data_IF_036372599588
#
_entry.id   IF_036372599588
#
_cell.length_a   1.000
_cell.length_b   1.000
_cell.length_c   1.000
_cell.angle_alpha   90.00
_cell.angle_beta   90.00
_cell.angle_gamma   90.00
#
_symmetry.space_group_name_H-M   'P 1'
#
loop_
_entity.id
_entity.type
_entity.pdbx_description
1 polymer ?
#
# COMPACT_ATOMS: atom_id res chain seq x y z
N UNK A 1 20.83 37.59 -18.62
CA UNK A 1 21.92 36.46 -18.25
C UNK A 1 21.24 35.27 -17.75
N UNK A 2 20.79 34.38 -18.76
CA UNK A 2 20.20 33.08 -17.59
C UNK A 2 21.37 31.99 -16.58
N UNK A 3 20.63 31.96 -15.44
CA UNK A 3 21.42 31.45 -14.50
C UNK A 3 20.94 30.04 -15.10
N UNK A 4 21.97 29.13 -15.36
CA UNK A 4 21.53 27.57 -14.98
C UNK A 4 21.73 26.81 -13.99
N UNK A 5 20.60 26.40 -13.41
CA UNK A 5 20.36 25.90 -11.44
C UNK A 5 21.35 24.69 -12.11
N UNK A 6 22.75 24.85 -11.48
CA UNK A 6 23.24 23.09 -11.71
C UNK A 6 22.54 22.15 -10.51
N UNK A 7 22.11 20.94 -10.88
CA UNK A 7 22.06 19.90 -10.70
C UNK A 7 21.55 19.27 -9.53
N UNK A 8 20.60 19.66 -9.10
CA UNK A 8 20.05 17.93 -8.23
C UNK A 8 19.82 17.23 -9.30
N UNK A 9 20.14 16.00 -8.79
CA UNK A 9 20.00 14.51 -10.00
C UNK A 9 18.29 14.84 -9.94
N UNK A 10 18.13 15.50 -10.94
CA UNK A 10 16.72 15.41 -11.38
C UNK A 10 16.51 13.82 -12.59
N UNK A 11 16.32 12.90 -11.71
CA UNK A 11 15.71 11.79 -12.30
C UNK A 11 14.04 12.08 -12.20
N UNK A 12 13.61 11.92 -13.02
CA UNK A 12 11.81 11.71 -13.30
C UNK A 12 10.86 12.60 -12.66
N UNK A 13 11.34 13.87 -12.17
CA UNK A 13 10.15 14.90 -11.57
C UNK A 13 10.58 15.12 -9.89
N UNK A 14 11.58 14.35 -9.48
CA UNK A 14 11.66 14.47 -8.08
C UNK A 14 13.14 15.52 -7.71
N UNK A 15 13.39 16.23 -7.24
CA UNK A 15 14.10 16.74 -6.14
C UNK A 15 14.48 16.18 -4.99
N UNK A 16 15.69 15.20 -5.04
CA UNK A 16 16.35 15.12 -3.47
C UNK A 16 17.41 15.54 -2.98
N UNK A 17 17.36 16.32 -1.90
CA UNK A 17 18.65 16.93 -1.33
C UNK A 17 19.51 15.82 -0.37
N UNK A 18 20.49 15.09 -1.10
CA UNK A 18 21.36 14.00 -0.31
C UNK A 18 22.46 15.13 -0.33
N UNK A 19 23.27 15.15 0.83
CA UNK A 19 23.98 16.30 1.14
C UNK A 19 25.71 15.13 0.95
N UNK A 20 25.85 14.84 -0.09
CA UNK A 20 26.59 13.51 -1.03
C UNK A 20 27.14 14.28 -2.42
N UNK A 21 28.10 15.03 -2.41
CA UNK A 21 28.54 15.16 -4.21
C UNK A 21 30.21 15.65 -3.69
N UNK A 22 30.59 14.94 -4.58
CA UNK A 22 31.82 14.75 -4.99
C UNK A 22 32.82 16.17 -5.38
N UNK A 23 33.90 17.12 -4.77
CA UNK A 23 33.85 18.53 -5.04
C UNK A 23 34.21 18.35 -6.52
N UNK A 24 32.80 20.01 -7.18
CA UNK A 24 33.06 21.08 -7.98
C UNK A 24 32.12 21.52 -8.25
N UNK A 25 32.80 22.97 -8.03
CA UNK A 25 32.54 24.59 -7.98
C UNK A 25 32.25 24.67 -6.75
N UNK A 26 32.02 25.68 -5.78
CA UNK A 26 31.35 26.15 -4.66
C UNK A 26 29.89 26.48 -5.28
N UNK A 27 29.08 25.69 -5.26
CA UNK A 27 27.50 25.91 -5.08
C UNK A 27 26.91 27.30 -4.47
N UNK A 28 25.20 27.07 -4.40
CA UNK A 28 24.97 28.24 -3.60
C UNK A 28 25.13 27.70 -2.02
N UNK A 29 25.00 28.67 -1.37
CA UNK A 29 25.22 28.45 -0.07
C UNK A 29 24.18 27.30 0.71
N UNK A 30 24.30 26.47 1.31
CA UNK A 30 22.78 24.97 1.66
C UNK A 30 21.74 26.26 2.35
N UNK A 31 21.56 27.42 2.12
CA UNK A 31 20.50 28.30 3.09
C UNK A 31 20.12 29.36 2.40
N UNK A 32 21.05 29.43 0.90
CA UNK A 32 20.52 30.10 -0.27
C UNK A 32 19.55 29.09 -0.69
N UNK A 33 20.21 27.91 -0.97
CA UNK A 33 18.54 26.37 -1.29
C UNK A 33 17.96 26.29 -1.02
N UNK A 34 17.69 26.13 0.22
CA UNK A 34 17.05 26.22 1.46
C UNK A 34 15.72 27.42 1.16
N UNK A 35 16.27 28.54 0.67
CA UNK A 35 15.27 29.69 0.28
C UNK A 35 14.51 30.34 -0.60
N UNK A 36 15.35 29.44 -2.10
CA UNK A 36 15.10 29.08 -3.34
C UNK A 36 13.94 28.22 -3.16
N UNK A 37 13.98 27.12 -2.27
CA UNK A 37 13.14 25.70 -2.21
C UNK A 37 11.72 25.92 -1.65
N UNK A 38 12.03 26.87 -0.64
CA UNK A 38 11.08 27.82 -0.11
C UNK A 38 10.18 28.73 -0.79
N UNK A 39 10.41 29.73 -0.98
CA UNK A 39 9.89 30.55 -2.72
C UNK A 39 9.19 29.74 -3.37
N UNK A 40 9.49 28.46 -4.01
CA UNK A 40 9.30 27.37 -5.22
C UNK A 40 7.55 27.21 -4.32
N UNK A 41 8.01 26.58 -3.17
CA UNK A 41 7.02 25.89 -2.55
C UNK A 41 5.95 26.89 -2.65
N UNK A 42 6.26 28.04 -2.03
CA UNK A 42 4.90 29.20 -1.53
C UNK A 42 4.30 29.59 -3.10
N UNK A 43 5.02 28.94 -4.05
CA UNK A 43 4.43 29.76 -5.20
C UNK A 43 4.07 28.04 -6.06
N UNK A 44 3.68 27.26 -5.23
CA UNK A 44 3.15 25.78 -5.76
C UNK A 44 3.64 25.20 -6.49
N UNK A 45 5.11 25.39 -7.32
CA UNK A 45 5.41 24.83 -8.27
C UNK A 45 6.32 23.28 -7.63
N UNK A 46 6.35 23.19 -6.37
CA UNK A 46 7.13 22.02 -5.92
C UNK A 46 6.49 21.70 -4.15
N UNK A 47 6.05 20.30 -3.97
CA UNK A 47 5.96 19.99 -2.79
C UNK A 47 6.58 18.97 -2.54
N UNK A 48 6.56 18.78 -1.08
CA UNK A 48 7.58 17.86 -0.12
C UNK A 48 6.42 16.67 0.82
N UNK A 49 6.37 15.63 -0.30
CA UNK A 49 6.02 14.34 0.78
C UNK A 49 6.17 14.19 1.52
N UNK A 50 7.98 14.39 1.69
CA UNK A 50 8.58 13.46 2.87
C UNK A 50 9.81 14.69 3.25
N UNK A 51 10.52 14.71 4.44
CA UNK A 51 11.24 15.49 4.90
C UNK A 51 12.88 15.34 3.97
N UNK A 52 13.61 16.30 2.63
CA UNK A 52 14.75 15.96 2.29
C UNK A 52 14.10 15.51 0.93
N UNK A 53 13.14 15.39 0.88
CA UNK A 53 12.15 14.87 -1.00
C UNK A 53 11.58 15.70 -1.19
N UNK A 54 11.49 16.59 -2.55
CA UNK A 54 10.49 17.56 -3.12
C UNK A 54 10.36 16.65 -4.42
N UNK A 55 8.99 16.91 -4.70
CA UNK A 55 8.94 16.62 -6.35
C UNK A 55 8.13 18.16 -6.76
N UNK A 56 8.32 18.21 -7.86
CA UNK A 56 8.11 19.48 -9.35
C UNK A 56 6.15 18.80 -9.37
N UNK A 57 5.60 19.74 -9.11
CA UNK A 57 4.51 20.19 -9.41
C UNK A 57 3.90 20.78 -10.59
N UNK A 58 3.40 19.77 -11.92
CA UNK A 58 3.72 20.29 -13.19
C UNK A 58 1.76 20.99 -13.17
N UNK A 59 1.42 22.69 -14.09
CA UNK A 59 0.37 23.07 -14.46
C UNK A 59 -0.89 22.23 -14.09
N UNK A 60 -0.80 21.09 -14.27
CA UNK A 60 -2.19 20.01 -14.41
C UNK A 60 -1.88 19.24 -12.98
N UNK A 61 -1.76 19.49 -12.00
CA UNK A 61 -1.54 18.80 -10.56
C UNK A 61 -1.84 20.39 -9.82
N UNK A 62 -1.73 21.09 -10.32
CA UNK A 62 -1.72 22.66 -9.31
C UNK A 62 -3.03 22.61 -8.22
N UNK A 63 -4.20 22.02 -8.62
CA UNK A 63 -5.23 21.76 -8.14
C UNK A 63 -5.20 21.27 -7.01
N UNK A 64 -4.48 19.69 -7.20
CA UNK A 64 -4.19 18.73 -6.12
C UNK A 64 -3.26 19.24 -5.34
N UNK A 65 -2.62 20.25 -5.55
CA UNK A 65 -0.95 20.61 -4.58
C UNK A 65 -0.26 19.69 -4.58
N UNK A 66 -0.22 18.14 -5.24
CA UNK A 66 1.28 17.31 -5.36
C UNK A 66 0.92 16.63 -6.62
N UNK A 67 1.96 16.07 -6.97
CA UNK A 67 1.76 14.50 -7.48
C UNK A 67 1.19 13.59 -6.99
N UNK A 68 0.00 12.81 -7.84
CA UNK A 68 -0.42 12.18 -7.40
C UNK A 68 1.09 10.61 -6.67
N UNK A 69 0.48 10.08 -6.11
CA UNK A 69 1.17 9.20 -5.35
C UNK A 69 1.76 7.97 -5.78
N UNK A 70 1.07 7.35 -6.75
CA UNK A 70 1.83 6.04 -7.79
C UNK A 70 2.97 7.06 -8.89
N UNK A 71 3.23 8.47 -9.10
CA UNK A 71 4.15 8.80 -9.06
C UNK A 71 5.49 9.09 -8.86
N UNK A 72 5.32 9.24 -7.44
CA UNK A 72 6.56 9.64 -6.52
C UNK A 72 7.10 8.92 -6.04
N UNK A 73 6.01 7.80 -5.34
CA UNK A 73 6.05 6.94 -4.12
C UNK A 73 7.68 6.18 -4.44
N UNK A 74 7.53 5.58 -6.06
CA UNK A 74 8.54 4.84 -6.19
C UNK A 74 10.17 5.54 -6.01
N UNK A 75 10.05 6.84 -6.34
CA UNK A 75 10.93 7.45 -6.22
C UNK A 75 11.51 7.89 -4.64
N UNK A 76 10.45 8.16 -4.08
CA UNK A 76 10.79 8.40 -2.67
C UNK A 76 11.22 7.34 -1.51
N UNK A 77 10.98 5.89 -2.33
CA UNK A 77 10.77 4.62 -2.15
C UNK A 77 12.59 4.05 -2.27
N UNK A 78 13.13 4.43 -3.31
CA UNK A 78 14.02 4.32 -3.74
C UNK A 78 14.93 5.44 -3.37
N UNK A 79 14.71 6.37 -3.44
CA UNK A 79 15.46 7.49 -2.39
C UNK A 79 15.63 7.12 -0.91
N UNK A 80 14.98 6.36 -0.05
CA UNK A 80 14.71 6.02 1.03
C UNK A 80 15.59 4.50 1.24
N UNK A 81 16.09 3.94 -0.45
CA UNK A 81 16.39 2.44 -0.03
C UNK A 81 15.45 1.34 0.79
N UNK A 82 14.43 1.96 0.64
CA UNK A 82 13.42 0.95 1.44
C UNK A 82 12.35 -0.18 0.61
N UNK A 83 12.69 -1.30 0.63
CA UNK A 83 11.53 -2.34 0.06
C UNK A 83 10.18 -1.82 0.70
N UNK A 84 9.29 -2.05 -0.77
CA UNK A 84 8.31 -1.67 -0.50
C UNK A 84 7.16 -2.25 -1.63
N UNK A 85 5.90 -1.97 -1.25
CA UNK A 85 4.87 -2.54 -1.84
C UNK A 85 3.09 -1.69 -1.97
N UNK A 86 2.67 -1.20 -2.94
CA UNK A 86 1.70 -0.81 -2.61
C UNK A 86 0.41 -1.96 -2.33
N UNK A 87 -0.62 -1.97 -1.37
CA UNK A 87 -1.34 -3.08 -0.93
C UNK A 87 -2.74 -2.69 -0.74
N UNK A 88 -3.18 -3.40 -0.20
CA UNK A 88 -4.80 -2.98 0.44
C UNK A 88 -5.71 -2.45 -1.16
N UNK A 89 -6.50 -1.55 -0.55
CA UNK A 89 -7.50 -0.60 -1.45
C UNK A 89 -6.45 -0.24 -2.51
N UNK A 90 -5.20 0.12 -2.29
CA UNK A 90 -4.67 0.47 -3.72
C UNK A 90 -3.97 -0.18 -4.44
N UNK A 91 -3.46 -1.38 -3.71
CA UNK A 91 -3.66 -2.60 -4.81
C UNK A 91 -4.97 -3.47 -5.43
N UNK A 92 -6.12 -3.18 -4.60
CA UNK A 92 -7.35 -3.40 -5.19
C UNK A 92 -7.59 -2.64 -6.66
N UNK A 93 -7.48 -1.89 -6.29
CA UNK A 93 -7.90 -0.20 -7.49
C UNK A 93 -7.58 -1.15 -8.50
N UNK A 94 -5.79 -0.87 -8.59
CA UNK A 94 -5.03 -1.61 -9.35
C UNK A 94 -5.17 -2.53 -10.62
N UNK A 95 -6.10 -3.71 -10.03
CA UNK A 95 -6.87 -4.95 -10.45
C UNK A 95 -8.41 -4.46 -10.41
N UNK A 96 -8.89 -3.20 -10.44
CA UNK A 96 -10.21 -3.09 -10.81
C UNK A 96 -10.97 -3.60 -9.84
N UNK A 97 -10.64 -3.98 -8.73
CA UNK A 97 -11.54 -4.73 -7.51
C UNK A 97 -11.90 -4.08 -6.55
N UNK A 98 -11.98 -2.10 -6.52
CA UNK A 98 -12.20 -1.44 -6.13
C UNK A 98 -13.04 -0.01 -6.61
N UNK A 99 -14.69 -0.19 -6.03
CA UNK A 99 -16.14 0.62 -6.40
C UNK A 99 -15.39 1.58 -6.15
N UNK A 100 -14.67 2.25 -5.13
CA UNK A 100 -14.24 3.72 -4.72
C UNK A 100 -12.80 4.17 -5.16
N UNK A 101 -12.64 5.22 -4.90
CA UNK A 101 -11.09 5.56 -5.51
C UNK A 101 -10.45 5.50 -3.90
N UNK A 102 -9.45 4.95 -3.18
CA UNK A 102 -8.95 5.05 -2.12
C UNK A 102 -8.58 6.69 -1.44
N UNK A 103 -9.05 6.80 0.01
CA UNK A 103 -8.71 7.98 0.19
C UNK A 103 -7.07 8.66 0.29
N UNK A 104 -6.58 7.29 0.73
CA UNK A 104 -5.07 7.29 1.23
C UNK A 104 -4.72 6.25 0.40
N UNK A 105 -3.20 6.34 -0.46
CA UNK A 105 -2.83 5.44 -1.22
C UNK A 105 -1.80 4.77 -0.08
N UNK A 106 -1.98 3.30 -0.01
CA UNK A 106 -1.45 2.48 0.98
C UNK A 106 -0.78 1.78 0.87
N UNK A 107 0.40 2.02 1.44
CA UNK A 107 1.94 1.62 0.95
C UNK A 107 2.41 0.38 2.25
N UNK A 108 2.85 -0.94 2.07
CA UNK A 108 3.50 -1.22 2.88
C UNK A 108 5.09 -1.32 2.87
N UNK A 109 5.58 -1.21 4.15
CA UNK A 109 7.19 -1.30 4.22
C UNK A 109 6.95 -2.13 5.61
N UNK A 110 8.53 -2.63 5.62
CA UNK A 110 9.50 -2.91 6.87
C UNK A 110 9.28 -2.66 8.23
N UNK A 111 9.78 -1.31 8.31
CA UNK A 111 9.34 -0.49 9.69
C UNK A 111 8.41 0.35 9.53
N UNK A 112 7.34 0.88 10.75
CA UNK A 112 6.42 1.76 10.49
C UNK A 112 7.02 3.07 10.16
N UNK A 113 6.40 4.32 9.85
CA UNK A 113 6.58 5.28 8.93
C UNK A 113 5.51 6.95 8.78
N UNK A 114 6.35 7.69 9.41
CA UNK A 114 4.74 8.87 9.27
C UNK A 114 4.14 8.82 7.67
N UNK A 115 3.03 9.03 8.00
CA UNK A 115 2.57 9.14 6.82
C UNK A 115 3.16 10.57 5.94
N UNK A 116 3.05 10.32 4.98
CA UNK A 116 3.59 11.36 3.81
C UNK A 116 1.82 12.12 3.51
N UNK A 117 2.53 13.38 3.25
CA UNK A 117 0.99 14.28 3.13
C UNK A 117 1.77 15.65 2.61
N UNK A 118 1.13 15.70 1.20
CA UNK A 118 1.48 17.20 -0.10
C UNK A 118 0.20 17.43 -0.58
N UNK A 119 -0.31 18.54 -0.29
CA UNK A 119 -1.47 19.19 -0.94
C UNK A 119 -2.50 18.01 -0.64
N UNK A 120 -3.25 17.83 -1.31
CA UNK A 120 -4.46 16.83 -1.09
C UNK A 120 -4.22 15.32 -1.19
N UNK A 121 -2.88 15.11 -1.77
CA UNK A 121 -2.25 13.38 -1.34
C UNK A 121 -1.84 13.34 -0.47
N UNK A 122 -2.53 12.10 0.05
CA UNK A 122 -1.88 10.97 1.25
C UNK A 122 -1.45 10.06 1.51
N UNK A 123 -0.36 10.22 1.84
CA UNK A 123 -0.12 8.22 1.44
C UNK A 123 0.12 7.75 2.82
N UNK A 124 -0.19 6.68 3.29
CA UNK A 124 -0.29 5.80 4.38
C UNK A 124 1.11 4.44 4.47
N UNK A 125 1.65 5.05 5.28
CA UNK A 125 2.57 3.76 5.50
C UNK A 125 1.93 2.90 6.45
N UNK A 126 2.24 1.46 6.21
CA UNK A 126 1.86 0.44 6.95
C UNK A 126 2.84 -0.54 7.05
N UNK A 127 3.02 -0.91 8.92
CA UNK A 127 4.22 -1.93 8.95
C UNK A 127 4.14 -3.05 8.47
N UNK A 128 4.51 -3.93 7.70
CA UNK A 128 4.50 -5.22 7.81
C UNK A 128 5.41 -6.44 7.89
N UNK A 129 6.20 -7.60 9.13
CA UNK A 129 6.99 -7.80 9.23
C UNK A 129 6.87 -8.52 7.78
N UNK A 130 8.65 -8.81 7.45
CA UNK A 130 8.96 -9.27 6.02
C UNK A 130 8.14 -8.60 4.53
N UNK A 131 7.47 -7.76 5.00
CA UNK A 131 7.21 -7.01 3.59
C UNK A 131 7.67 -7.29 2.31
N UNK A 132 9.05 -7.33 2.28
CA UNK A 132 10.17 -7.32 1.03
C UNK A 132 10.17 -8.98 0.43
N UNK A 133 9.23 -9.85 1.43
CA UNK A 133 8.63 -11.15 0.86
C UNK A 133 7.68 -11.34 0.50
N UNK A 134 6.28 -10.54 0.38
CA UNK A 134 5.53 -10.25 -0.63
C UNK A 134 5.38 -10.57 -1.94
N UNK A 135 4.69 -11.52 -2.52
CA UNK A 135 4.60 -11.64 -3.92
C UNK A 135 4.13 -10.42 -4.70
N UNK A 136 4.45 -9.77 -5.67
CA UNK A 136 4.09 -8.29 -6.29
C UNK A 136 4.51 -8.20 -7.66
N UNK A 137 3.60 -7.70 -8.06
CA UNK A 137 3.67 -7.24 -9.98
C UNK A 137 3.70 -5.44 -10.35
N UNK A 138 4.14 -5.65 -11.48
CA UNK A 138 5.06 -4.12 -11.64
C UNK A 138 3.69 -3.58 -12.51
N UNK A 139 3.30 -2.49 -12.31
CA UNK A 139 2.46 -1.52 -12.89
C UNK A 139 2.82 -0.35 -13.33
N UNK A 140 2.83 -0.20 -14.75
CA UNK A 140 3.56 1.02 -15.41
C UNK A 140 2.49 2.70 -14.56
N UNK A 141 3.44 3.37 -14.54
CA UNK A 141 2.95 5.03 -14.31
C UNK A 141 3.50 6.03 -14.98
N UNK A 142 3.20 7.01 -15.16
CA UNK A 142 3.79 8.58 -16.19
C UNK A 142 4.80 8.61 -16.04
N UNK A 143 5.05 8.20 -14.59
CA UNK A 143 7.17 8.80 -13.88
C UNK A 143 7.69 7.28 -13.68
N UNK A 144 7.41 6.53 -14.21
CA UNK A 144 7.82 4.90 -13.35
C UNK A 144 7.11 3.74 -13.12
N UNK A 145 7.89 2.65 -12.18
CA UNK A 145 7.08 1.59 -12.51
C UNK A 145 6.67 1.34 -10.55
N UNK A 146 5.70 1.24 -10.29
CA UNK A 146 4.65 0.83 -9.32
C UNK A 146 5.13 -0.98 -8.73
N UNK A 147 5.55 -1.24 -7.68
CA UNK A 147 5.21 -2.34 -7.11
C UNK A 147 4.01 -2.90 -6.63
N UNK A 148 3.06 -2.97 -6.67
CA UNK A 148 1.64 -3.57 -6.23
C UNK A 148 1.99 -4.92 -6.17
N UNK A 149 1.27 -5.37 -4.13
CA UNK A 149 0.75 -7.11 -4.15
C UNK A 149 0.15 -7.28 -5.02
N UNK A 150 0.36 -9.22 -5.30
CA UNK A 150 -0.35 -9.73 -6.36
C UNK A 150 -1.91 -9.74 -5.37
N UNK A 151 -2.99 -10.39 -6.21
CA UNK A 151 -4.09 -10.73 -6.01
C UNK A 151 -4.14 -10.99 -4.49
N UNK A 152 -3.22 -12.36 -5.13
CA UNK A 152 -3.18 -13.34 -3.83
C UNK A 152 -3.12 -12.48 -2.23
N UNK A 153 -1.55 -11.65 -2.76
CA UNK A 153 -1.20 -11.20 -1.24
C UNK A 153 -2.07 -9.89 -0.80
N UNK A 154 -3.04 -9.39 -1.71
CA UNK A 154 -3.53 -8.13 -1.13
C UNK A 154 -5.07 -8.93 -0.91
N UNK A 155 -5.34 -9.76 -1.07
CA UNK A 155 -6.26 -10.40 -0.26
C UNK A 155 -5.92 -11.05 1.19
N UNK A 156 -5.11 -11.72 1.03
CA UNK A 156 -4.08 -12.09 2.49
C UNK A 156 -4.30 -10.53 3.60
N UNK A 157 -3.32 -9.82 2.78
CA UNK A 157 -3.46 -8.20 3.41
C UNK A 157 -4.88 -7.80 4.18
N UNK A 158 -5.81 -7.76 3.28
CA UNK A 158 -7.19 -7.34 3.62
C UNK A 158 -7.79 -7.57 4.96
N UNK A 159 -7.62 -9.11 5.16
CA UNK A 159 -7.68 -9.82 6.40
C UNK A 159 -7.15 -9.54 7.45
N UNK A 160 -5.43 -9.25 7.25
CA UNK A 160 -4.39 -8.85 7.99
C UNK A 160 -4.76 -7.40 9.13
N UNK A 161 -5.32 -6.85 8.06
CA UNK A 161 -5.28 -5.33 8.26
C UNK A 161 -6.25 -4.34 8.01
N UNK A 162 -7.84 -5.15 8.73
CA UNK A 162 -9.05 -4.87 8.34
C UNK A 162 -9.65 -3.03 9.15
N UNK A 163 -8.53 -2.74 10.07
CA UNK A 163 -8.46 -1.50 10.18
C UNK A 163 -8.31 -0.84 8.93
N UNK A 164 -7.19 -0.95 8.34
CA UNK A 164 -7.01 0.20 6.83
C UNK A 164 -7.60 -0.04 5.71
N UNK A 165 -8.20 -1.75 5.97
CA UNK A 165 -9.23 -1.67 4.69
C UNK A 165 -10.63 -1.19 4.89
N UNK A 166 -10.83 -0.56 5.71
CA UNK A 166 -12.41 0.39 5.84
C UNK A 166 -13.11 -0.86 6.97
N UNK A 167 -12.73 -1.92 7.66
CA UNK A 167 -13.23 -3.04 8.32
C UNK A 167 -13.73 -4.61 7.28
N UNK A 168 -14.20 -5.54 8.08
CA UNK A 168 -14.48 -6.71 7.28
C UNK A 168 -15.04 -6.83 6.19
N UNK A 169 -16.71 -5.86 6.36
CA UNK A 169 -17.49 -5.45 5.35
C UNK A 169 -16.98 -5.41 4.11
N UNK A 170 -16.18 -4.31 3.83
CA UNK A 170 -15.32 -3.40 2.91
C UNK A 170 -14.32 -4.53 2.53
N UNK A 171 -13.60 -5.56 3.02
CA UNK A 171 -12.83 -6.17 2.78
C UNK A 171 -13.20 -7.41 1.91
N UNK A 172 -14.80 -7.62 2.70
CA UNK A 172 -15.59 -9.07 1.64
C UNK A 172 -16.03 -8.41 0.34
N UNK A 173 -16.74 -6.91 0.18
CA UNK A 173 -17.10 -6.16 -0.93
C UNK A 173 -15.54 -6.01 -2.12
N UNK A 174 -14.66 -5.72 -1.81
CA UNK A 174 -13.46 -6.21 -2.10
C UNK A 174 -12.83 -7.48 -2.54
N UNK A 175 -12.82 -8.14 -1.74
CA UNK A 175 -12.99 -9.61 -1.85
C UNK A 175 -13.69 -10.45 -3.57
N UNK A 176 -15.17 -9.79 -3.19
CA UNK A 176 -15.81 -10.83 -4.20
C UNK A 176 -15.70 -9.80 -5.94
N UNK A 177 -14.63 -8.87 -6.26
CA UNK A 177 -14.82 -8.55 -7.11
C UNK A 177 -12.61 -9.08 -7.71
N UNK A 178 -12.01 -9.21 -6.61
CA UNK A 178 -10.78 -9.62 -6.53
C UNK A 178 -10.67 -10.98 -7.01
N UNK A 179 -11.68 -11.55 -6.45
CA UNK A 179 -11.72 -13.32 -6.07
C UNK A 179 -11.31 -13.67 -7.99
N UNK A 180 -11.77 -12.70 -8.93
CA UNK A 180 -11.36 -13.50 -10.41
C UNK A 180 -10.33 -13.79 -10.96
N UNK A 181 -9.22 -12.92 -10.34
CA UNK A 181 -8.11 -12.39 -10.86
C UNK A 181 -6.84 -13.33 -9.74
N UNK A 182 -7.52 -14.13 -8.99
CA UNK A 182 -6.86 -15.07 -7.63
C UNK A 182 -6.47 -16.15 -7.87
N UNK A 183 -5.33 -16.68 -8.02
CA UNK A 183 -4.88 -18.41 -8.71
C UNK A 183 -4.82 -18.81 -7.08
N UNK A 184 -5.82 -20.26 -7.03
CA UNK A 184 -5.87 -20.58 -5.60
C UNK A 184 -4.44 -21.12 -5.34
N UNK A 185 -3.83 -21.69 -6.02
CA UNK A 185 -2.33 -22.17 -5.73
C UNK A 185 -1.35 -21.03 -4.99
N UNK A 186 -1.41 -19.94 -5.91
CA UNK A 186 -0.67 -18.84 -5.16
C UNK A 186 -0.82 -18.36 -4.18
N UNK A 187 -2.66 -18.11 -3.79
CA UNK A 187 -3.78 -18.13 -2.85
C UNK A 187 -2.64 -19.14 -1.53
N UNK A 188 -2.37 -20.15 -1.34
CA UNK A 188 -2.14 -21.08 -0.59
C UNK A 188 -0.63 -20.45 -0.18
N UNK A 189 0.01 -20.44 -1.13
CA UNK A 189 1.61 -19.63 -0.83
C UNK A 189 1.47 -18.46 -0.40
N UNK A 190 1.22 -17.52 -0.67
CA UNK A 190 0.48 -16.42 -0.12
C UNK A 190 0.37 -16.42 1.59
N UNK A 191 -0.72 -17.69 1.44
CA UNK A 191 -1.13 -17.61 3.02
C UNK A 191 -0.01 -18.19 3.92
N UNK A 192 1.04 -19.20 3.43
CA UNK A 192 1.93 -19.95 4.32
C UNK A 192 3.00 -18.90 4.62
N UNK A 193 3.04 -17.31 3.59
CA UNK A 193 3.89 -16.07 4.24
C UNK A 193 3.70 -15.47 5.25
N UNK A 194 2.13 -16.00 5.56
CA UNK A 194 1.47 -14.93 6.47
C UNK A 194 1.07 -15.56 7.82
N UNK A 195 1.09 -14.96 9.14
CA UNK A 195 0.20 -15.35 10.23
C UNK A 195 -0.95 -16.63 9.99
N UNK A 196 -0.96 -17.67 10.09
CA UNK A 196 -2.39 -18.67 10.36
C UNK A 196 -3.43 -18.02 10.16
N UNK A 197 -3.61 -17.28 11.13
CA UNK A 197 -4.87 -16.37 11.63
C UNK A 197 -5.78 -15.25 10.64
N UNK A 198 -4.86 -15.34 9.61
CA UNK A 198 -5.13 -14.43 8.57
C UNK A 198 -5.72 -15.26 7.36
N UNK A 199 -5.06 -16.26 6.88
CA UNK A 199 -5.33 -17.52 6.52
C UNK A 199 -6.65 -18.28 6.75
N UNK A 200 -6.99 -18.46 8.18
CA UNK A 200 -8.33 -18.71 8.74
C UNK A 200 -9.67 -17.75 8.42
N UNK A 201 -9.46 -16.33 8.90
CA UNK A 201 -10.25 -15.56 8.46
C UNK A 201 -10.20 -15.55 6.85
N UNK A 202 -9.47 -14.99 6.14
CA UNK A 202 -9.71 -15.34 4.78
C UNK A 202 -10.45 -16.36 4.28
N UNK A 203 -10.54 -17.30 4.43
CA UNK A 203 -11.39 -18.49 4.32
C UNK A 203 -12.69 -18.26 4.19
N UNK A 204 -13.07 -17.67 5.34
CA UNK A 204 -14.16 -17.18 5.74
C UNK A 204 -14.91 -15.84 5.18
N UNK A 205 -14.14 -15.20 4.99
CA UNK A 205 -14.80 -13.63 4.57
C UNK A 205 -14.71 -14.64 2.70
N UNK A 206 -13.72 -15.32 1.81
CA UNK A 206 -13.89 -15.95 0.87
C UNK A 206 -15.37 -16.77 0.61
N UNK A 207 -15.81 -17.54 1.77
CA UNK A 207 -17.31 -18.20 1.66
C UNK A 207 -18.50 -16.95 1.60
N UNK A 208 -18.27 -15.77 2.60
CA UNK A 208 -19.23 -14.63 2.67
C UNK A 208 -18.86 -14.09 1.30
N UNK A 209 -18.14 -13.84 0.53
CA UNK A 209 -17.77 -13.29 -1.03
C UNK A 209 -18.41 -14.13 -2.14
N UNK A 210 -19.06 -15.52 -1.81
CA UNK A 210 -18.95 -16.63 -2.17
C UNK A 210 -18.30 -17.00 -3.69
N UNK A 211 -17.22 -17.00 -3.35
CA UNK A 211 -15.82 -16.99 -3.54
C UNK A 211 -15.11 -18.73 -3.31
N UNK A 212 -16.17 -19.72 -3.29
CA UNK A 212 -16.14 -20.99 -2.85
C UNK A 212 -15.13 -22.24 -3.36
N UNK A 213 -14.77 -22.01 -4.67
CA UNK A 213 -13.40 -22.37 -5.49
C UNK A 213 -12.33 -22.15 -5.00
N UNK A 214 -12.20 -20.95 -4.58
CA UNK A 214 -10.97 -19.75 -4.39
C UNK A 214 -10.57 -20.54 -3.01
N UNK A 215 -12.15 -20.12 -2.02
CA UNK A 215 -11.81 -20.97 -0.24
C UNK A 215 -11.49 -22.41 -0.07
N UNK A 216 -11.78 -23.09 -1.19
CA UNK A 216 -11.67 -24.79 -0.95
C UNK A 216 -10.21 -24.48 -1.06
N UNK A 217 -9.42 -24.32 -1.88
CA UNK A 217 -7.88 -25.08 -2.24
C UNK A 217 -6.66 -24.04 -0.66
N UNK A 218 -7.20 -22.71 0.00
CA UNK A 218 -6.91 -22.40 1.04
C UNK A 218 -7.55 -23.39 2.31
N UNK A 219 -8.84 -24.02 2.19
CA UNK A 219 -8.91 -24.67 3.26
C UNK A 219 -8.64 -26.62 3.81
N UNK A 220 -8.06 -26.46 2.84
CA UNK A 220 -6.99 -27.88 3.24
C UNK A 220 -5.48 -27.77 3.34
N UNK A 221 -5.16 -26.80 3.46
CA UNK A 221 -4.01 -25.75 4.13
C UNK A 221 -4.31 -25.84 5.41
N UNK A 222 -5.03 -24.39 5.56
CA UNK A 222 -6.14 -24.58 7.15
C UNK A 222 -6.11 -25.13 8.07
N UNK A 223 -7.04 -26.59 7.34
CA UNK A 223 -7.11 -28.01 8.28
C UNK A 223 -6.03 -29.12 8.48
N UNK A 224 -4.71 -28.34 7.91
CA UNK A 224 -3.78 -29.39 8.25
C UNK A 224 -3.14 -29.07 9.13
N UNK A 225 -2.85 -27.88 9.77
CA UNK A 225 -1.91 -26.67 10.32
C UNK A 225 -2.80 -26.04 11.76
N UNK A 226 -4.16 -25.58 11.48
CA UNK A 226 -4.93 -25.23 12.39
C UNK A 226 -5.82 -25.75 13.27
N UNK A 227 -4.70 -25.38 14.92
CA UNK A 227 -5.47 -26.63 16.14
C UNK A 227 -6.63 -25.50 16.74
N UNK A 228 -6.26 -23.98 16.84
CA UNK A 228 -6.61 -23.35 17.75
C UNK A 228 -7.88 -22.52 16.96
N UNK A 229 -9.09 -21.91 17.41
CA UNK A 229 -10.07 -21.20 17.33
C UNK A 229 -9.62 -19.53 17.32
N UNK A 230 -9.46 -19.36 16.10
CA UNK A 230 -9.07 -17.42 16.22
C UNK A 230 -10.51 -16.75 15.82
N UNK A 231 -10.28 -15.46 16.40
CA UNK A 231 -11.65 -13.90 16.36
C UNK A 231 -11.59 -14.25 15.11
N UNK A 232 -13.01 -13.64 14.58
CA UNK A 232 -12.85 -13.47 13.18
C UNK A 232 -13.04 -11.90 12.91
N UNK A 233 -12.84 -11.19 13.78
CA UNK A 233 -12.70 -9.70 14.29
C UNK A 233 -12.12 -9.23 15.51
N UNK A 234 -10.57 -8.53 15.33
CA UNK A 234 -9.51 -8.31 16.68
C UNK A 234 -10.12 -7.38 17.56
N UNK A 235 -11.59 -6.79 17.44
CA UNK A 235 -11.89 -5.67 17.98
C UNK A 235 -13.42 -6.19 18.81
N UNK A 236 -14.02 -7.10 17.90
CA UNK A 236 -15.17 -7.73 18.88
C UNK A 236 -15.20 -8.36 20.09
N UNK A 237 -16.22 -8.98 20.63
CA UNK A 237 -16.74 -9.57 21.66
C UNK A 237 -15.69 -11.22 21.65
N UNK A 238 -15.18 -11.53 22.17
CA UNK A 238 -14.58 -12.86 22.38
C UNK A 238 -15.36 -14.39 22.38
N UNK A 239 -16.59 -14.15 22.58
CA UNK A 239 -17.19 -14.89 21.89
C UNK A 239 -18.01 -15.09 20.97
N UNK A 240 -18.68 -16.15 20.38
CA UNK A 240 -19.47 -16.38 19.28
C UNK A 240 -19.55 -17.57 18.41
N UNK A 241 -20.71 -18.18 17.60
CA UNK A 241 -21.10 -19.40 17.23
C UNK A 241 -19.88 -19.96 16.39
N UNK A 242 -19.08 -20.72 16.71
CA UNK A 242 -17.89 -21.66 15.76
C UNK A 242 -17.72 -21.96 14.86
N UNK A 243 -17.27 -21.41 13.52
CA UNK A 243 -16.76 -22.24 12.36
C UNK A 243 -15.63 -23.01 12.13
N UNK A 244 -16.31 -24.29 12.19
CA UNK A 244 -15.84 -25.52 12.33
C UNK A 244 -14.27 -25.61 11.04
N UNK A 245 -14.60 -25.20 10.01
CA UNK A 245 -14.09 -25.85 8.64
C UNK A 245 -13.04 -24.67 8.71
N UNK A 246 -13.01 -23.33 8.98
CA UNK A 246 -12.06 -22.37 9.01
C UNK A 246 -11.67 -22.09 10.51
N UNK A 247 -11.66 -22.99 11.85
CA UNK A 247 -11.09 -22.43 12.91
C UNK A 247 -11.71 -21.32 13.35
N UNK A 248 -12.44 -20.57 13.27
CA UNK A 248 -13.03 -19.35 13.34
C UNK A 248 -13.95 -19.60 14.54
N UNK A 249 -14.27 -18.08 15.62
CA UNK A 249 -14.76 -17.83 16.26
C UNK A 249 -16.15 -16.16 15.33
N UNK A 250 -17.10 -16.73 15.25
CA UNK A 250 -17.74 -15.50 14.48
C UNK A 250 -18.23 -14.70 15.38
N UNK A 251 -17.32 -14.01 15.86
CA UNK A 251 -17.70 -12.80 16.89
C UNK A 251 -18.34 -11.50 16.34
N UNK A 252 -18.45 -11.13 15.01
CA UNK A 252 -19.05 -9.75 14.31
C UNK A 252 -19.56 -10.58 13.14
N UNK A 253 -20.94 -9.92 13.28
CA UNK A 253 -21.72 -10.27 11.78
C UNK A 253 -21.22 -9.23 10.79
N UNK A 254 -21.13 -9.86 9.56
CA UNK A 254 -20.06 -8.81 8.62
C UNK A 254 -20.70 -9.22 7.03
N UNK A 255 -21.24 -8.39 6.77
CA UNK A 255 -22.06 -8.23 5.56
C UNK A 255 -21.27 -7.43 4.04
N UNK A 256 -21.41 -7.78 3.24
CA UNK A 256 -20.78 -6.73 2.23
C UNK A 256 -21.71 -5.44 2.10
N UNK A 257 -20.57 -4.77 2.21
CA UNK A 257 -21.28 -3.04 2.18
C UNK A 257 -21.80 -2.51 0.65
N UNK A 258 -22.76 -3.26 0.34
CA UNK A 258 -23.26 -2.98 -1.19
C UNK A 258 -23.90 -1.44 -1.55
#
# INVERSE_FOLDING_TARGET
MRGTISTASCKAGAITSRRHRPQEAPGPSADAVKLALNRLRKRGKIASPAHGFSVIVPPEYSAIGCLPADQFVPQLMANLDLPYYAGLLTAAQYYGAAHHRPQEFQVFTEKSRRPAKCGRVRVRFIARKQARLAATRPFNTPRGTLTVSTPEVTAIDLTGYPDHAGGLGQSITVLSELVEQIDPNKLVAAAQAAPLSWAQRLGYLLERADARQTAHALQDYVRSIAKDYTPLSLRGPKDGPHNKNWKIIVNEVVEPEI
#
